data_IF_588983380756
#
_entry.id   IF_588983380756
#
_cell.length_a   1.000
_cell.length_b   1.000
_cell.length_c   1.000
_cell.angle_alpha   90.00
_cell.angle_beta   90.00
_cell.angle_gamma   90.00
#
_symmetry.space_group_name_H-M   'P 1'
#
loop_
_entity.id
_entity.type
_entity.pdbx_description
1 polymer ?
#
# COMPACT_ATOMS: atom_id res chain seq x y z
N UNK A 1 3.08 14.15 -9.29
CA UNK A 1 2.59 12.81 -8.07
C UNK A 1 1.07 13.28 -7.52
N UNK A 2 0.31 12.71 -7.84
CA UNK A 2 -0.77 12.98 -7.01
C UNK A 2 -1.00 12.01 -5.75
N UNK A 3 0.02 12.36 -4.84
CA UNK A 3 0.09 11.19 -3.54
C UNK A 3 -0.97 11.52 -2.35
N UNK A 4 -1.83 12.59 -2.22
CA UNK A 4 -2.74 12.83 -1.35
C UNK A 4 -4.17 11.87 -1.29
N UNK A 5 -4.18 11.39 -2.59
CA UNK A 5 -5.39 10.44 -3.00
C UNK A 5 -4.74 9.06 -2.58
N UNK A 6 -4.41 8.26 -3.15
CA UNK A 6 -4.14 7.02 -2.69
C UNK A 6 -3.85 6.52 -1.26
N UNK A 7 -3.76 7.88 -0.34
CA UNK A 7 -3.57 7.75 1.29
C UNK A 7 -5.02 8.10 1.75
N UNK A 8 -5.62 8.82 1.66
CA UNK A 8 -6.84 9.30 1.41
C UNK A 8 -7.65 7.73 1.46
N UNK A 9 -7.14 7.24 0.26
CA UNK A 9 -8.41 6.17 -0.53
C UNK A 9 -7.90 5.02 1.15
N UNK A 10 -6.69 4.77 1.19
CA UNK A 10 -6.69 3.85 2.48
C UNK A 10 -7.44 4.05 3.71
N UNK A 11 -7.22 5.47 4.00
CA UNK A 11 -8.29 5.76 4.76
C UNK A 11 -9.34 5.48 4.90
N UNK A 12 -10.44 6.37 3.83
CA UNK A 12 -11.68 5.57 3.57
C UNK A 12 -12.30 4.29 3.14
N UNK A 13 -11.06 4.22 2.55
CA UNK A 13 -11.30 2.51 2.15
C UNK A 13 -11.00 1.39 3.22
N UNK A 14 -10.00 1.45 4.20
CA UNK A 14 -10.09 1.08 5.81
C UNK A 14 -11.23 1.28 6.65
N UNK A 15 -12.21 2.10 6.37
CA UNK A 15 -13.57 2.01 7.09
C UNK A 15 -14.77 1.08 6.15
N UNK A 16 -14.54 1.31 5.06
CA UNK A 16 -15.30 0.14 4.19
C UNK A 16 -14.60 -1.04 4.88
N UNK A 17 -13.90 -1.36 5.06
CA UNK A 17 -13.75 -2.78 4.86
C UNK A 17 -13.79 -3.33 6.37
N UNK A 18 -14.45 -2.58 7.11
CA UNK A 18 -15.49 -2.94 8.15
C UNK A 18 -16.93 -3.47 8.12
N UNK A 19 -17.35 -3.08 7.11
CA UNK A 19 -18.53 -3.38 6.51
C UNK A 19 -18.69 -5.00 5.60
N UNK A 20 -19.50 -5.98 6.25
CA UNK A 20 -19.28 -7.16 5.15
C UNK A 20 -20.09 -6.68 3.85
N UNK A 21 -19.36 -7.71 2.99
CA UNK A 21 -19.13 -7.63 1.55
C UNK A 21 -20.22 -8.03 1.02
N UNK A 22 -21.87 -8.44 1.43
CA UNK A 22 -23.10 -9.18 0.98
C UNK A 22 -23.36 -8.02 1.88
N UNK A 23 -24.59 -7.74 0.59
CA UNK A 23 -25.78 -6.66 1.24
C UNK A 23 -26.59 -7.24 1.97
N UNK A 24 -27.40 -7.53 3.25
CA UNK A 24 -28.63 -7.84 3.58
C UNK A 24 -28.68 -9.01 4.23
N UNK A 25 -27.31 -9.57 4.50
CA UNK A 25 -27.03 -10.47 5.15
C UNK A 25 -26.52 -10.15 6.09
N UNK A 26 -26.78 -10.69 7.70
CA UNK A 26 -26.38 -9.97 8.95
C UNK A 26 -25.31 -11.11 9.04
N UNK A 27 -23.84 -10.27 9.23
CA UNK A 27 -22.68 -10.74 9.52
C UNK A 27 -22.78 -11.47 10.87
N UNK A 28 -23.61 -10.80 11.89
CA UNK A 28 -23.65 -11.58 13.55
C UNK A 28 -23.83 -13.26 13.50
N UNK A 29 -25.03 -13.11 12.53
CA UNK A 29 -26.14 -14.34 12.53
C UNK A 29 -24.84 -15.13 11.86
N UNK A 30 -23.80 -15.72 11.19
CA UNK A 30 -22.71 -15.74 10.46
C UNK A 30 -21.89 -15.74 11.78
N UNK A 31 -21.50 -15.61 12.70
CA UNK A 31 -20.66 -15.20 13.74
C UNK A 31 -19.43 -14.81 13.09
N UNK A 32 -19.10 -13.42 12.38
CA UNK A 32 -18.53 -13.04 11.76
C UNK A 32 -18.23 -11.76 12.24
N UNK A 33 -16.50 -10.97 11.96
CA UNK A 33 -16.41 -9.61 13.19
C UNK A 33 -15.37 -9.01 11.82
N UNK A 34 -15.23 -8.23 12.13
CA UNK A 34 -14.15 -7.24 10.82
C UNK A 34 -12.55 -7.91 11.24
N UNK A 35 -12.94 -8.86 12.73
CA UNK A 35 -11.23 -9.27 12.71
C UNK A 35 -10.77 -10.70 12.58
N UNK A 36 -12.41 -11.58 12.25
CA UNK A 36 -11.94 -12.65 11.84
C UNK A 36 -11.44 -13.18 10.50
N UNK A 37 -10.97 -13.67 10.43
CA UNK A 37 -10.03 -14.48 9.30
C UNK A 37 -10.67 -14.97 7.76
N UNK A 38 -12.01 -14.89 7.85
CA UNK A 38 -12.67 -15.10 6.71
C UNK A 38 -13.33 -14.18 6.65
N UNK A 39 -13.07 -12.82 7.13
CA UNK A 39 -13.71 -11.65 6.70
C UNK A 39 -13.67 -10.78 5.76
N UNK A 40 -14.40 -10.70 4.68
CA UNK A 40 -14.45 -9.75 3.36
C UNK A 40 -15.25 -8.84 3.69
N UNK A 41 -14.33 -7.82 3.60
CA UNK A 41 -15.07 -6.23 3.75
C UNK A 41 -15.49 -5.33 2.21
N UNK A 42 -16.78 -4.68 2.36
CA UNK A 42 -17.15 -4.38 0.84
C UNK A 42 -16.58 -3.56 0.28
N UNK A 43 -15.14 -4.26 -0.36
CA UNK A 43 -14.49 -3.51 -0.86
C UNK A 43 -15.44 -2.46 -2.31
N UNK A 44 -16.53 -2.59 -2.71
CA UNK A 44 -17.12 -2.23 -3.96
C UNK A 44 -17.21 -1.09 -3.76
N UNK A 45 -18.16 -0.66 -2.39
CA UNK A 45 -18.32 0.37 -1.96
C UNK A 45 -17.51 1.83 -2.41
N UNK A 46 -15.85 1.44 -2.37
CA UNK A 46 -15.08 2.36 -3.30
C UNK A 46 -15.28 2.74 -4.44
N UNK A 47 -15.22 1.72 -5.15
CA UNK A 47 -15.78 1.93 -6.75
C UNK A 47 -17.30 3.04 -7.54
N UNK A 48 -17.79 2.93 -6.02
CA UNK A 48 -19.12 3.37 -6.35
C UNK A 48 -18.93 5.06 -6.23
N UNK A 49 -18.24 5.03 -4.78
CA UNK A 49 -17.84 6.29 -4.37
C UNK A 49 -17.22 6.97 -5.12
N UNK A 50 -16.02 6.76 -5.66
CA UNK A 50 -15.07 7.53 -6.47
C UNK A 50 -15.95 8.06 -7.50
N UNK A 51 -16.72 7.23 -8.30
CA UNK A 51 -17.19 7.23 -9.47
C UNK A 51 -18.19 8.68 -9.49
N UNK A 52 -19.10 8.59 -8.42
CA UNK A 52 -19.57 9.78 -7.93
C UNK A 52 -19.14 11.29 -7.78
N UNK A 53 -18.02 10.88 -6.85
CA UNK A 53 -17.20 12.17 -7.00
C UNK A 53 -16.65 12.64 -7.80
N UNK A 54 -16.26 12.10 -8.84
CA UNK A 54 -15.59 12.05 -10.02
C UNK A 54 -16.50 12.60 -11.20
N UNK A 55 -17.99 12.33 -11.11
CA UNK A 55 -18.77 12.81 -11.77
C UNK A 55 -19.10 14.12 -11.35
N UNK A 56 -19.96 14.31 -10.04
CA UNK A 56 -19.38 15.40 -9.40
C UNK A 56 -18.39 16.89 -9.49
N UNK A 57 -17.23 16.22 -10.04
CA UNK A 57 -16.19 17.08 -10.45
C UNK A 57 -16.23 17.58 -11.74
N UNK A 58 -16.34 16.35 -12.44
CA UNK A 58 -16.67 17.03 -14.24
C UNK A 58 -17.81 18.07 -14.50
N UNK A 59 -18.86 18.25 -13.51
CA UNK A 59 -19.74 19.05 -13.58
C UNK A 59 -19.05 20.77 -14.15
N UNK A 60 -18.75 20.91 -12.65
CA UNK A 60 -17.98 22.50 -12.79
C UNK A 60 -16.99 22.38 -13.89
N UNK A 61 -15.98 21.65 -13.96
CA UNK A 61 -14.96 21.46 -14.99
C UNK A 61 -15.53 21.74 -16.37
N UNK A 62 -17.09 21.43 -16.70
CA UNK A 62 -17.73 21.49 -18.17
C UNK A 62 -17.44 22.79 -17.78
N UNK A 63 -18.40 23.87 -16.72
CA UNK A 63 -18.37 25.47 -17.04
C UNK A 63 -16.74 25.93 -17.18
N UNK A 64 -15.76 25.73 -17.33
CA UNK A 64 -14.64 26.48 -17.81
C UNK A 64 -14.71 26.55 -18.94
N UNK A 65 -14.37 28.00 -19.29
CA UNK A 65 -14.03 28.41 -20.43
C UNK A 65 -13.02 27.80 -21.40
N UNK A 66 -13.08 27.44 -23.16
CA UNK A 66 -12.48 26.89 -23.90
C UNK A 66 -10.86 27.48 -23.61
N UNK A 67 -10.94 29.03 -23.18
CA UNK A 67 -9.83 29.97 -23.45
C UNK A 67 -10.47 30.71 -22.52
N UNK A 68 -8.76 30.44 -21.22
CA UNK A 68 -8.90 31.54 -20.23
C UNK A 68 -9.08 32.99 -20.38
N UNK A 69 -9.39 33.47 -20.00
CA UNK A 69 -8.79 35.14 -20.15
C UNK A 69 -7.38 35.28 -20.06
N UNK A 70 -7.18 36.22 -21.02
CA UNK A 70 -5.87 36.55 -20.34
C UNK A 70 -4.87 35.67 -20.97
N UNK A 71 -5.21 34.20 -21.37
CA UNK A 71 -4.44 32.98 -21.74
C UNK A 71 -3.29 33.61 -23.24
N UNK A 72 -4.36 34.22 -24.20
CA UNK A 72 -3.50 34.98 -25.01
C UNK A 72 -2.75 35.89 -24.68
N UNK A 73 -2.32 36.42 -24.15
CA UNK A 73 -1.45 37.48 -23.52
C UNK A 73 -0.48 37.15 -23.07
N UNK A 74 -0.44 36.08 -21.90
CA UNK A 74 0.16 35.31 -21.67
C UNK A 74 1.08 33.93 -22.22
N UNK A 75 0.33 34.11 -23.77
CA UNK A 75 1.00 33.14 -24.92
C UNK A 75 1.73 34.16 -25.48
N UNK A 76 1.37 35.35 -26.03
CA UNK A 76 2.00 36.11 -26.86
C UNK A 76 3.49 36.53 -26.03
N UNK A 77 3.14 36.88 -24.51
CA UNK A 77 4.09 37.62 -23.80
C UNK A 77 5.05 35.90 -23.19
N UNK A 78 5.16 35.01 -23.20
CA UNK A 78 5.83 33.45 -23.34
C UNK A 78 6.54 33.25 -24.61
N UNK A 79 5.82 33.60 -25.17
CA UNK A 79 6.13 33.65 -27.34
C UNK A 79 7.28 34.55 -27.48
N UNK A 80 7.46 35.43 -26.67
CA UNK A 80 8.50 36.92 -27.06
C UNK A 80 9.10 36.89 -26.19
N UNK A 81 8.90 35.87 -24.79
CA UNK A 81 10.56 35.62 -23.80
C UNK A 81 11.05 33.91 -24.42
N UNK A 82 10.43 33.58 -24.52
CA UNK A 82 11.06 32.04 -25.59
C UNK A 82 11.99 32.29 -26.70
N UNK A 83 10.53 33.07 -27.61
CA UNK A 83 11.62 33.72 -28.78
C UNK A 83 12.76 34.41 -28.73
N UNK A 84 12.58 35.29 -27.75
CA UNK A 84 14.33 36.34 -27.74
C UNK A 84 15.06 35.06 -26.82
N UNK A 85 15.18 33.82 -26.38
CA UNK A 85 16.16 33.24 -25.59
C UNK A 85 16.05 32.02 -26.73
N UNK A 86 15.18 31.56 -27.61
CA UNK A 86 15.41 31.01 -28.73
C UNK A 86 15.67 30.92 -30.38
N UNK A 87 15.38 33.00 -30.27
CA UNK A 87 15.67 33.33 -31.97
C UNK A 87 17.34 33.09 -31.99
N UNK A 88 17.85 32.53 -31.40
CA UNK A 88 19.73 32.65 -31.52
C UNK A 88 19.97 30.79 -31.65
N UNK A 89 18.66 30.09 -31.67
CA UNK A 89 18.66 28.37 -32.07
C UNK A 89 18.54 27.65 -32.85
N UNK A 90 19.17 26.79 -33.42
CA UNK A 90 19.14 26.16 -34.44
C UNK A 90 17.07 25.58 -34.39
N UNK A 91 17.31 25.40 -32.73
CA UNK A 91 15.72 24.23 -32.77
C UNK A 91 14.49 25.16 -33.02
N UNK A 92 14.82 26.29 -33.52
CA UNK A 92 13.71 26.84 -34.35
C UNK A 92 13.51 27.34 -35.83
N UNK A 93 14.51 26.51 -36.28
CA UNK A 93 15.15 27.30 -37.45
C UNK A 93 14.16 25.73 -37.86
N UNK A 94 14.49 24.64 -37.60
CA UNK A 94 14.12 22.84 -38.20
C UNK A 94 12.45 22.41 -37.48
N UNK A 95 11.90 23.87 -36.98
CA UNK A 95 10.51 23.91 -36.66
C UNK A 95 9.55 23.09 -35.91
N UNK A 96 10.59 22.67 -34.68
CA UNK A 96 10.46 21.83 -33.57
C UNK A 96 8.83 21.84 -32.71
N UNK A 97 8.15 21.16 -32.60
CA UNK A 97 6.83 21.12 -32.26
C UNK A 97 5.90 21.84 -32.73
N UNK A 98 6.05 22.41 -34.31
CA UNK A 98 4.82 22.52 -35.07
C UNK A 98 4.11 21.30 -35.69
N UNK A 99 4.86 20.42 -36.04
CA UNK A 99 4.03 18.73 -36.70
C UNK A 99 4.57 17.91 -35.47
N UNK A 100 3.29 17.08 -35.69
CA UNK A 100 3.46 15.55 -35.10
C UNK A 100 4.54 14.37 -35.53
N UNK A 101 5.31 14.71 -36.69
CA UNK A 101 6.31 14.42 -37.70
C UNK A 101 7.90 14.99 -36.87
N UNK A 102 7.56 15.55 -35.78
CA UNK A 102 8.85 16.13 -35.48
C UNK A 102 9.15 15.18 -34.04
N UNK A 103 8.00 14.48 -33.30
CA UNK A 103 8.19 14.13 -32.05
C UNK A 103 8.71 12.86 -32.51
N UNK A 104 8.95 12.15 -33.34
CA UNK A 104 9.88 11.21 -33.11
C UNK A 104 11.43 11.87 -33.34
N UNK A 105 12.00 12.71 -34.07
CA UNK A 105 13.38 13.74 -33.62
C UNK A 105 13.28 13.99 -32.41
N UNK A 106 12.43 14.77 -31.49
CA UNK A 106 12.30 14.82 -30.52
C UNK A 106 12.96 13.69 -29.42
N UNK A 107 12.12 12.51 -29.68
CA UNK A 107 12.03 11.75 -28.55
C UNK A 107 13.55 11.30 -28.37
N UNK A 108 14.22 10.89 -29.91
CA UNK A 108 15.19 10.50 -30.06
C UNK A 108 16.08 11.40 -29.18
N UNK A 109 16.23 12.81 -29.39
CA UNK A 109 17.08 13.89 -28.79
C UNK A 109 16.84 13.86 -26.92
N UNK A 110 15.61 13.65 -26.69
CA UNK A 110 15.63 13.77 -25.15
C UNK A 110 16.15 12.13 -24.62
N UNK A 111 16.01 11.30 -25.94
CA UNK A 111 16.47 10.00 -25.15
C UNK A 111 18.56 9.41 -25.82
N UNK A 112 18.60 10.72 -26.22
CA UNK A 112 20.14 11.10 -26.52
C UNK A 112 21.29 11.72 -25.00
N UNK A 113 20.27 12.31 -24.41
CA UNK A 113 20.41 13.09 -23.61
C UNK A 113 20.59 12.17 -21.72
N UNK A 114 21.99 11.96 -22.16
CA UNK A 114 22.52 10.72 -20.29
C UNK A 114 21.47 11.35 -19.66
N UNK A 115 21.43 12.89 -18.91
CA UNK A 115 20.97 13.25 -17.72
C UNK A 115 19.39 13.21 -17.69
N UNK A 116 18.68 13.52 -18.99
CA UNK A 116 17.40 13.29 -18.99
C UNK A 116 17.09 11.34 -18.61
N UNK A 117 17.76 10.74 -19.09
CA UNK A 117 17.20 9.52 -19.23
C UNK A 117 18.12 8.99 -17.70
N UNK A 118 18.87 9.24 -17.56
CA UNK A 118 19.28 8.89 -15.68
C UNK A 118 17.97 9.31 -14.73
N UNK A 119 17.77 10.46 -14.88
CA UNK A 119 16.84 11.38 -14.25
C UNK A 119 15.20 10.34 -14.02
N UNK A 120 15.10 10.12 -15.36
CA UNK A 120 14.01 9.46 -15.98
C UNK A 120 13.64 7.69 -15.33
N UNK A 121 14.60 7.13 -15.48
CA UNK A 121 14.63 5.86 -15.09
C UNK A 121 14.98 6.17 -13.46
N UNK A 122 15.99 7.39 -12.38
CA UNK A 122 15.39 7.47 -11.36
C UNK A 122 14.05 7.50 -10.94
N UNK A 123 13.42 8.22 -11.79
CA UNK A 123 12.01 8.63 -11.40
C UNK A 123 10.84 7.32 -11.66
N UNK A 124 11.41 6.21 -12.87
CA UNK A 124 10.56 5.18 -13.13
C UNK A 124 10.92 4.11 -12.16
N UNK A 125 12.33 4.14 -11.43
CA UNK A 125 12.37 3.20 -10.02
C UNK A 125 11.41 3.81 -9.05
N UNK A 126 11.40 4.66 -8.60
CA UNK A 126 11.20 5.70 -7.76
C UNK A 126 9.25 5.21 -7.70
N UNK A 127 8.99 5.31 -8.60
CA UNK A 127 7.25 5.32 -8.95
C UNK A 127 7.06 3.24 -8.94
N UNK A 128 7.75 2.29 -9.68
CA UNK A 128 7.46 1.24 -9.41
C UNK A 128 7.64 0.55 -7.31
N UNK A 129 8.68 1.61 -6.62
CA UNK A 129 8.76 1.58 -5.23
C UNK A 129 7.51 1.69 -5.18
N UNK A 130 7.28 3.02 -4.99
CA UNK A 130 5.73 3.47 -4.68
C UNK A 130 4.93 2.55 -5.22
N UNK A 131 4.34 2.50 -6.25
CA UNK A 131 2.93 1.46 -6.56
C UNK A 131 3.06 0.00 -5.48
N UNK A 132 4.54 -0.53 -5.33
CA UNK A 132 4.71 -1.62 -4.77
C UNK A 132 4.14 -2.09 -3.25
N UNK A 133 4.80 -0.70 -2.98
CA UNK A 133 4.52 -0.35 -1.42
C UNK A 133 3.27 -0.38 -1.54
N UNK A 134 2.28 1.07 -2.12
CA UNK A 134 0.99 1.42 -1.97
C UNK A 134 0.31 -0.22 -1.44
N UNK A 135 0.52 -1.25 -2.94
CA UNK A 135 -0.57 -2.10 -3.37
C UNK A 135 -0.21 -3.15 -2.05
N UNK A 136 1.23 -3.66 -1.94
CA UNK A 136 1.46 -4.89 -0.61
C UNK A 136 1.67 -4.42 0.41
N UNK A 137 1.86 -2.82 1.01
CA UNK A 137 2.23 -2.52 2.41
C UNK A 137 1.12 -2.92 3.43
N UNK A 138 -0.17 -2.66 2.64
CA UNK A 138 -1.13 -3.14 4.23
C UNK A 138 -1.29 -4.36 4.07
N UNK A 139 -1.06 -5.08 3.16
CA UNK A 139 -1.16 -6.85 3.17
C UNK A 139 -0.07 -7.41 4.24
N UNK A 140 1.30 -6.80 4.00
CA UNK A 140 2.63 -6.70 4.81
C UNK A 140 2.16 -7.04 6.23
N UNK A 141 1.55 -5.60 6.37
CA UNK A 141 1.50 -5.13 8.02
C UNK A 141 0.42 -6.41 8.83
N UNK A 142 -1.03 -6.56 7.40
CA UNK A 142 -1.84 -7.30 8.08
C UNK A 142 -1.32 -8.92 8.58
N UNK A 143 -0.01 -9.42 7.79
CA UNK A 143 0.35 -10.43 7.89
C UNK A 143 1.02 -10.97 9.28
N UNK A 144 2.16 -9.85 8.54
CA UNK A 144 3.57 -9.77 9.74
C UNK A 144 3.05 -9.77 11.33
N UNK A 145 2.12 -8.58 11.42
CA UNK A 145 1.33 -8.36 12.64
C UNK A 145 0.29 -9.12 13.12
N UNK A 146 -0.47 -10.01 12.24
CA UNK A 146 -1.58 -10.97 12.40
C UNK A 146 -2.43 -9.82 12.62
N UNK A 147 -2.98 -8.75 12.07
CA UNK A 147 -3.83 -8.00 12.48
C UNK A 147 -5.27 -7.72 11.58
N UNK A 148 -6.32 -7.05 11.46
CA UNK A 148 -7.61 -6.96 10.57
C UNK A 148 -6.92 -6.25 9.33
N UNK A 149 -7.90 -6.41 8.22
CA UNK A 149 -7.11 -6.33 6.85
C UNK A 149 -7.78 -4.88 6.78
N UNK A 150 -8.73 -4.36 7.75
CA UNK A 150 -8.99 -2.75 7.56
C UNK A 150 -8.46 -1.48 8.62
N UNK A 151 -7.54 -2.19 10.01
CA UNK A 151 -6.73 -1.57 10.91
C UNK A 151 -5.67 -1.31 10.50
N UNK A 152 -4.92 -2.69 9.38
CA UNK A 152 -3.71 -2.45 8.70
C UNK A 152 -4.26 -1.44 7.44
N UNK A 153 -5.12 -1.08 7.16
CA UNK A 153 -4.98 0.00 5.94
C UNK A 153 -5.17 1.15 6.78
N UNK A 154 -5.98 1.46 7.42
CA UNK A 154 -5.97 2.91 8.05
C UNK A 154 -4.74 2.95 8.76
N UNK A 155 -3.85 2.20 9.19
CA UNK A 155 -1.93 2.67 9.59
C UNK A 155 -1.37 3.14 8.46
N UNK A 156 -2.05 2.42 7.37
CA UNK A 156 -0.65 2.36 6.06
C UNK A 156 -1.53 3.94 5.73
N UNK A 157 -2.43 4.43 5.58
CA UNK A 157 -3.04 5.83 5.83
C UNK A 157 -2.30 6.87 6.81
N UNK A 158 -2.38 6.72 8.03
CA UNK A 158 -2.27 7.62 9.19
C UNK A 158 -0.87 7.74 8.58
N UNK A 159 0.04 6.86 8.37
CA UNK A 159 1.34 6.83 8.52
C UNK A 159 1.84 7.40 6.70
N UNK A 160 1.39 7.04 5.87
CA UNK A 160 1.26 8.03 4.28
C UNK A 160 1.25 8.70 4.28
N UNK A 161 -0.07 9.35 4.79
CA UNK A 161 -0.18 11.06 4.38
C UNK A 161 0.62 12.03 5.37
N UNK A 162 0.71 12.05 6.56
CA UNK A 162 2.14 12.96 6.70
C UNK A 162 3.24 12.67 5.75
N UNK A 163 3.88 11.37 6.32
CA UNK A 163 4.93 11.10 5.29
C UNK A 163 5.18 11.44 3.67
N UNK A 164 4.59 10.96 2.69
CA UNK A 164 3.97 11.96 1.63
C UNK A 164 3.56 13.15 1.45
N UNK A 165 2.46 13.73 2.04
CA UNK A 165 2.50 15.09 1.88
C UNK A 165 3.30 16.18 2.89
N UNK A 166 3.88 15.45 3.90
CA UNK A 166 5.39 16.19 4.35
C UNK A 166 6.72 16.49 3.47
N UNK A 167 6.42 14.85 2.75
CA UNK A 167 7.68 14.81 2.33
C UNK A 167 7.81 15.75 1.25
N UNK A 168 6.72 15.99 0.36
CA UNK A 168 6.26 16.27 -1.10
C UNK A 168 6.81 17.70 -0.67
N UNK A 169 6.54 18.38 -0.19
CA UNK A 169 6.09 19.77 0.74
C UNK A 169 7.64 19.91 1.08
N UNK A 170 8.28 19.37 2.28
CA UNK A 170 9.77 19.86 2.62
C UNK A 170 10.51 19.94 1.36
N UNK A 171 10.64 18.31 0.71
CA UNK A 171 11.50 18.38 -0.32
C UNK A 171 11.50 20.29 -1.48
N UNK A 172 10.03 20.48 -2.03
CA UNK A 172 10.35 21.63 -2.71
C UNK A 172 10.54 22.88 -1.62
N UNK A 173 10.18 22.81 -0.58
CA UNK A 173 10.97 23.85 0.45
C UNK A 173 12.05 23.84 0.59
N UNK A 174 12.72 22.56 0.84
CA UNK A 174 14.47 23.24 0.92
C UNK A 174 15.11 23.12 -0.45
N UNK A 175 14.75 22.93 -2.06
CA UNK A 175 15.41 23.49 -2.79
C UNK A 175 14.70 25.02 -3.21
N UNK A 176 13.80 25.74 -2.91
CA UNK A 176 13.46 26.93 -2.45
C UNK A 176 14.59 27.83 -1.16
N UNK A 177 14.41 27.42 -0.45
CA UNK A 177 15.28 27.51 0.84
C UNK A 177 16.63 27.95 0.48
N UNK A 178 16.86 26.56 0.33
CA UNK A 178 18.45 26.60 -0.12
C UNK A 178 18.91 27.10 -1.47
N UNK A 179 18.06 27.58 -2.10
CA UNK A 179 18.34 28.31 -3.74
C UNK A 179 19.37 27.27 -4.22
N UNK A 180 18.77 25.87 -4.36
CA UNK A 180 19.56 25.26 -4.81
C UNK A 180 19.90 25.33 -6.76
N UNK A 181 20.71 25.34 -6.99
CA UNK A 181 21.58 25.34 -8.48
C UNK A 181 21.20 23.63 -9.06
N UNK A 182 20.71 23.13 -9.92
CA UNK A 182 20.67 22.18 -10.73
C UNK A 182 21.92 20.87 -10.02
N UNK A 183 23.10 21.28 -10.22
CA UNK A 183 23.66 20.29 -9.62
C UNK A 183 23.30 19.99 -8.04
N UNK A 184 23.06 21.30 -7.39
CA UNK A 184 22.93 21.14 -6.00
C UNK A 184 21.63 20.17 -5.69
N UNK A 185 20.57 20.34 -6.52
CA UNK A 185 19.48 19.16 -6.62
C UNK A 185 19.46 17.87 -7.01
N UNK A 186 20.49 17.61 -7.69
CA UNK A 186 21.05 16.57 -8.09
C UNK A 186 21.73 15.83 -6.97
N UNK A 187 22.64 16.50 -6.72
CA UNK A 187 23.29 16.02 -4.80
C UNK A 187 22.57 15.83 -4.03
N UNK A 188 21.02 16.79 -3.87
CA UNK A 188 20.16 16.37 -2.87
C UNK A 188 19.48 15.38 -2.98
N UNK A 189 19.00 14.91 -4.39
CA UNK A 189 18.30 13.75 -4.57
C UNK A 189 19.43 12.00 -4.17
N UNK A 190 20.43 12.59 -4.92
CA UNK A 190 21.62 11.71 -4.23
C UNK A 190 21.84 11.37 -2.51
N UNK A 191 21.82 12.12 -2.14
CA UNK A 191 22.23 12.10 -0.81
C UNK A 191 20.69 11.53 0.28
N UNK A 192 19.54 11.38 -0.52
CA UNK A 192 18.38 11.11 -0.09
C UNK A 192 17.57 9.94 -0.72
N UNK A 193 17.96 9.49 -1.66
CA UNK A 193 18.26 8.26 -2.03
C UNK A 193 19.03 7.30 -1.89
N UNK A 194 20.36 7.45 -1.73
CA UNK A 194 21.11 6.79 0.17
C UNK A 194 20.45 6.69 1.32
N UNK A 195 19.84 7.58 1.29
CA UNK A 195 19.13 7.40 3.00
C UNK A 195 17.89 6.61 2.70
N UNK A 196 17.29 6.84 1.78
CA UNK A 196 16.13 5.83 1.15
C UNK A 196 16.64 4.22 1.21
N UNK A 197 17.42 4.06 0.60
CA UNK A 197 18.06 2.44 0.21
C UNK A 197 18.46 1.91 1.51
N UNK A 198 18.88 3.04 2.61
CA UNK A 198 19.65 2.14 4.30
C UNK A 198 18.29 2.32 4.84
N UNK A 199 17.20 2.34 4.59
CA UNK A 199 15.69 2.14 5.48
C UNK A 199 14.68 1.11 4.62
N UNK A 200 14.96 0.60 3.15
CA UNK A 200 14.90 -0.70 2.94
C UNK A 200 15.20 -1.37 4.11
N UNK A 201 16.22 -1.47 4.52
CA UNK A 201 16.41 -3.00 5.37
C UNK A 201 15.19 -2.81 6.62
N UNK A 202 14.59 -2.26 6.78
CA UNK A 202 13.30 -2.41 7.66
C UNK A 202 12.73 -3.66 7.39
N UNK A 203 12.81 -4.35 6.19
CA UNK A 203 12.27 -5.35 5.80
C UNK A 203 12.92 -6.86 6.37
N UNK A 204 14.02 -6.76 6.89
CA UNK A 204 14.76 -7.67 7.59
C UNK A 204 13.63 -7.88 9.03
N UNK A 205 13.64 -6.78 9.81
CA UNK A 205 12.59 -6.87 10.67
C UNK A 205 11.81 -7.92 10.35
N UNK A 206 11.38 -9.26 10.89
CA UNK A 206 10.23 -10.27 10.56
C UNK A 206 10.27 -10.45 12.01
N UNK A 207 8.44 -10.65 12.57
CA UNK A 207 7.88 -11.35 13.46
C UNK A 207 8.08 -12.99 12.96
N UNK A 208 8.16 -13.53 14.01
CA UNK A 208 8.09 -14.93 14.03
C UNK A 208 7.09 -15.58 13.42
N UNK A 209 6.48 -16.12 13.06
CA UNK A 209 5.11 -16.70 12.22
C UNK A 209 4.67 -17.28 12.98
N UNK A 210 2.86 -16.84 12.65
CA UNK A 210 1.69 -17.57 13.24
C UNK A 210 2.17 -18.92 13.07
N UNK A 211 1.94 -19.49 14.53
CA UNK A 211 1.83 -21.32 14.82
C UNK A 211 0.66 -21.65 13.95
N UNK A 212 0.93 -22.32 13.04
CA UNK A 212 -0.43 -23.19 12.06
C UNK A 212 -0.26 -24.61 12.48
N UNK A 213 -1.05 -25.18 12.98
CA UNK A 213 -0.99 -26.55 12.88
C UNK A 213 -0.71 -27.18 11.52
N UNK A 214 -0.12 -27.92 11.74
CA UNK A 214 0.53 -29.07 10.34
C UNK A 214 0.99 -28.89 9.54
N UNK A 215 1.77 -26.98 9.31
CA UNK A 215 2.23 -26.55 9.07
C UNK A 215 4.00 -26.06 9.81
N UNK A 216 3.81 -25.19 10.82
CA UNK A 216 4.92 -24.96 11.35
C UNK A 216 5.10 -25.80 12.93
N UNK A 217 3.69 -26.13 13.50
CA UNK A 217 3.79 -26.98 14.27
C UNK A 217 3.16 -28.37 14.07
N UNK A 218 3.65 -29.57 14.67
CA UNK A 218 3.62 -30.60 14.68
C UNK A 218 2.25 -31.33 14.92
N UNK A 219 1.77 -31.95 14.70
CA UNK A 219 0.39 -32.04 15.44
C UNK A 219 0.87 -33.54 16.73
N UNK A 220 0.50 -33.53 17.36
CA UNK A 220 0.68 -35.07 18.00
C UNK A 220 0.25 -36.53 17.19
N UNK A 221 1.28 -37.44 16.77
CA UNK A 221 0.81 -38.35 16.32
C UNK A 221 0.89 -38.33 14.19
N UNK A 222 1.35 -36.89 14.21
CA UNK A 222 1.88 -36.62 12.60
C UNK A 222 3.23 -37.82 12.54
N UNK A 223 3.11 -38.74 12.46
CA UNK A 223 3.79 -39.79 11.57
C UNK A 223 4.52 -39.03 10.42
N UNK A 224 6.17 -38.83 10.10
CA UNK A 224 6.71 -37.53 9.05
C UNK A 224 7.45 -38.47 8.58
N UNK A 225 7.37 -38.83 7.33
CA UNK A 225 8.71 -39.42 6.58
C UNK A 225 8.60 -38.78 4.93
N UNK A 226 7.42 -38.33 4.97
CA UNK A 226 6.64 -38.22 3.41
C UNK A 226 7.07 -36.63 3.00
N UNK A 227 6.77 -35.34 4.15
CA UNK A 227 7.15 -34.06 3.83
C UNK A 227 5.89 -33.33 3.26
N UNK A 228 5.16 -34.41 3.29
CA UNK A 228 3.77 -33.02 2.81
C UNK A 228 2.93 -32.87 4.12
N UNK A 229 2.39 -31.81 4.36
CA UNK A 229 1.70 -31.07 5.35
C UNK A 229 0.27 -31.65 5.22
N UNK A 230 0.49 -32.24 6.70
CA UNK A 230 -1.03 -33.39 7.03
C UNK A 230 -1.79 -32.13 8.06
N UNK A 231 -2.98 -31.88 7.84
CA UNK A 231 -3.67 -31.13 8.75
C UNK A 231 -4.93 -32.35 9.55
N UNK A 232 -4.65 -33.94 9.06
CA UNK A 232 -5.08 -34.99 10.28
C UNK A 232 -4.26 -35.49 10.85
N UNK A 233 -4.29 -35.59 12.23
CA UNK A 233 -3.76 -36.25 13.09
C UNK A 233 -4.79 -37.11 14.09
N UNK A 234 -4.51 -37.78 15.24
CA UNK A 234 -5.01 -38.76 16.09
C UNK A 234 -6.27 -38.40 16.82
N UNK A 235 -5.95 -36.59 17.03
CA UNK A 235 -6.90 -35.69 17.47
C UNK A 235 -8.15 -35.23 16.86
N UNK A 236 -7.90 -35.52 15.20
CA UNK A 236 -9.05 -35.18 14.64
C UNK A 236 -9.33 -36.54 13.35
N UNK A 237 -9.10 -37.61 13.46
CA UNK A 237 -9.26 -38.60 12.94
C UNK A 237 -10.39 -39.63 13.02
N UNK A 238 -10.97 -39.16 14.41
CA UNK A 238 -12.67 -39.47 14.40
C UNK A 238 -13.54 -38.35 13.53
N UNK A 239 -13.22 -37.43 12.95
CA UNK A 239 -13.75 -36.42 12.37
C UNK A 239 -13.56 -36.49 10.60
N UNK A 240 -13.90 -36.85 10.03
CA UNK A 240 -14.29 -37.13 8.39
C UNK A 240 -13.71 -35.60 8.24
N UNK A 241 -12.88 -35.00 8.77
CA UNK A 241 -12.64 -33.59 7.69
C UNK A 241 -12.87 -32.95 6.42
N UNK A 242 -13.68 -32.28 5.73
CA UNK A 242 -13.26 -32.18 4.24
C UNK A 242 -11.88 -30.72 3.93
N UNK A 243 -10.98 -31.07 3.29
CA UNK A 243 -10.13 -30.08 3.21
C UNK A 243 -10.72 -28.97 2.46
N UNK A 244 -11.94 -29.38 1.30
CA UNK A 244 -12.27 -28.10 0.54
C UNK A 244 -12.71 -26.93 1.39
N UNK A 245 -12.94 -26.82 2.68
CA UNK A 245 -14.25 -25.96 3.75
C UNK A 245 -12.55 -25.23 4.36
N UNK A 246 -12.20 -24.37 4.03
CA UNK A 246 -11.08 -23.27 4.88
C UNK A 246 -12.12 -22.29 5.77
N UNK A 247 -11.70 -22.70 7.36
CA UNK A 247 -12.68 -21.70 7.96
C UNK A 247 -11.56 -21.44 9.18
N UNK A 248 -10.03 -20.88 9.23
CA UNK A 248 -9.28 -21.29 10.20
C UNK A 248 -9.92 -20.52 11.77
N UNK A 249 -9.33 -21.42 12.39
CA UNK A 249 -9.29 -20.86 14.03
C UNK A 249 -8.43 -20.46 14.92
N UNK A 250 -8.58 -19.91 15.56
CA UNK A 250 -7.26 -19.46 16.81
C UNK A 250 -7.52 -19.84 18.21
N UNK A 251 -6.91 -21.26 18.02
CA UNK A 251 -6.65 -22.03 19.56
C UNK A 251 -6.40 -21.02 20.93
N UNK A 252 -6.63 -21.50 21.95
CA UNK A 252 -6.56 -21.02 22.91
C UNK A 252 -4.39 -21.36 23.53
N UNK A 253 -4.17 -21.64 22.82
CA UNK A 253 -3.18 -22.23 22.55
C UNK A 253 -2.08 -21.29 21.98
N UNK A 254 -2.71 -20.20 20.82
CA UNK A 254 -2.03 -19.42 20.03
C UNK A 254 -1.75 -19.84 18.81
N UNK A 255 -2.15 -21.21 18.66
CA UNK A 255 -1.66 -21.73 17.57
C UNK A 255 -3.60 -21.86 15.91
N UNK A 256 -3.04 -21.44 15.02
CA UNK A 256 -4.10 -21.73 14.09
C UNK A 256 -4.40 -22.99 13.29
N UNK A 257 -5.33 -22.96 13.23
CA UNK A 257 -6.07 -24.54 12.63
C UNK A 257 -6.98 -24.53 11.30
N UNK A 258 -6.85 -25.23 10.91
CA UNK A 258 -7.29 -24.99 9.14
C UNK A 258 -8.67 -24.85 9.22
N UNK A 259 -9.49 -25.41 10.42
CA UNK A 259 -10.96 -25.79 10.50
C UNK A 259 -10.93 -25.58 11.75
N UNK A 260 -12.51 -25.71 12.33
CA UNK A 260 -13.01 -26.00 13.78
C UNK A 260 -12.64 -27.99 13.74
N UNK A 261 -13.49 -28.11 12.40
CA UNK A 261 -13.07 -29.30 12.41
C UNK A 261 -11.69 -30.27 12.40
N UNK A 262 -10.65 -29.18 12.15
CA UNK A 262 -9.35 -29.72 11.83
C UNK A 262 -8.74 -29.64 13.44
N UNK A 263 -9.39 -28.88 13.81
CA UNK A 263 -9.22 -28.47 15.85
C UNK A 263 -9.84 -29.37 16.38
N UNK A 264 -10.78 -30.33 16.04
CA UNK A 264 -11.40 -31.66 16.55
C UNK A 264 -12.58 -31.28 17.54
N UNK A 265 -12.92 -29.91 17.46
CA UNK A 265 -13.95 -29.52 18.03
C UNK A 265 -15.50 -29.75 17.53
N UNK A 266 -16.24 -30.15 18.83
CA UNK A 266 -17.76 -30.67 18.71
C UNK A 266 -18.47 -29.82 19.17
N UNK A 267 -18.38 -28.59 19.89
CA UNK A 267 -19.57 -27.28 20.72
C UNK A 267 -19.10 -26.13 19.98
N UNK A 268 -20.42 -25.82 19.23
CA UNK A 268 -20.02 -24.40 18.72
C UNK A 268 -21.16 -23.28 19.64
N UNK A 269 -20.51 -22.40 20.12
CA UNK A 269 -21.33 -21.55 20.44
C UNK A 269 -21.46 -20.12 19.95
N UNK A 270 -22.17 -18.98 20.31
CA UNK A 270 -22.03 -17.41 19.38
C UNK A 270 -21.45 -16.59 21.05
N UNK A 271 -20.75 -15.88 20.91
CA UNK A 271 -20.26 -15.00 21.96
C UNK A 271 -20.06 -13.46 21.08
N UNK A 272 -20.82 -12.69 21.56
CA UNK A 272 -21.76 -11.86 21.14
C UNK A 272 -22.27 -11.69 19.82
N UNK A 273 -21.00 -11.56 18.95
CA UNK A 273 -21.39 -11.95 17.32
C UNK A 273 -20.46 -12.94 16.80
N UNK A 274 -19.62 -13.51 17.38
CA UNK A 274 -18.74 -13.75 16.86
C UNK A 274 -18.24 -15.36 17.29
N UNK A 275 -18.49 -16.82 16.56
CA UNK A 275 -18.73 -17.83 16.24
C UNK A 275 -16.97 -18.50 17.21
N UNK A 276 -17.70 -18.84 18.35
CA UNK A 276 -16.47 -19.58 18.74
C UNK A 276 -16.78 -21.37 19.46
N UNK A 277 -16.01 -22.03 20.04
CA UNK A 277 -15.82 -23.26 19.31
C UNK A 277 -14.94 -24.15 20.99
N UNK A 278 -15.89 -24.92 21.64
CA UNK A 278 -15.47 -25.30 22.50
C UNK A 278 -15.16 -27.50 22.32
N UNK A 279 -14.93 -28.12 23.54
CA UNK A 279 -14.95 -29.39 23.34
C UNK A 279 -13.45 -30.06 22.24
N UNK A 280 -12.62 -29.26 21.71
CA UNK A 280 -11.72 -29.24 21.09
C UNK A 280 -10.26 -30.40 21.47
N UNK A 281 -10.69 -31.25 20.51
CA UNK A 281 -9.96 -32.64 21.07
C UNK A 281 -8.09 -32.05 20.37
N UNK A 282 -8.05 -31.70 19.76
CA UNK A 282 -6.91 -30.56 19.05
C UNK A 282 -5.99 -30.16 20.42
N UNK A 283 -6.75 -29.27 20.99
CA UNK A 283 -6.14 -28.14 21.81
C UNK A 283 -6.40 -28.20 23.09
N UNK A 284 -5.01 -28.71 23.41
CA UNK A 284 -4.27 -29.31 24.58
C UNK A 284 -4.19 -27.79 25.70
N UNK A 285 -5.08 -27.07 25.75
CA UNK A 285 -4.54 -25.77 26.77
C UNK A 285 -6.02 -25.43 27.47
N UNK A 286 -6.19 -25.10 28.77
CA UNK A 286 -7.27 -24.26 29.22
C UNK A 286 -7.85 -23.73 28.33
N UNK A 287 -9.61 -24.08 28.47
CA UNK A 287 -10.42 -22.82 27.50
C UNK A 287 -10.53 -22.30 28.44
N UNK A 288 -11.05 -20.87 27.99
CA UNK A 288 -11.48 -19.58 28.38
C UNK A 288 -13.11 -20.01 29.08
N UNK A 289 -13.28 -19.86 30.49
CA UNK A 289 -14.66 -19.68 30.97
C UNK A 289 -15.61 -18.43 30.83
N UNK A 290 -16.54 -18.92 29.74
CA UNK A 290 -17.73 -17.40 29.81
C UNK A 290 -18.52 -18.46 29.85
N UNK A 291 -19.78 -17.38 30.24
CA UNK A 291 -21.01 -17.41 30.44
C UNK A 291 -22.08 -17.14 29.06
N UNK A 292 -22.12 -18.02 28.86
CA UNK A 292 -23.41 -17.54 27.22
C UNK A 292 -24.82 -18.11 27.95
N UNK A 293 -25.63 -16.93 27.94
CA UNK A 293 -27.07 -17.30 27.60
C UNK A 293 -27.12 -18.06 29.34
N UNK A 294 -26.61 -17.89 30.29
CA UNK A 294 -26.56 -18.38 32.04
C UNK A 294 -26.01 -19.61 32.23
N UNK A 295 -25.32 -20.34 31.31
CA UNK A 295 -24.75 -21.14 31.11
C UNK A 295 -23.20 -20.80 31.27
N UNK A 296 -22.37 -21.22 31.80
CA UNK A 296 -20.49 -21.76 31.90
C UNK A 296 -20.09 -22.57 30.82
N UNK A 297 -19.59 -22.02 29.63
CA UNK A 297 -19.19 -22.55 28.54
C UNK A 297 -17.83 -22.95 28.73
N UNK A 298 -17.05 -22.96 28.16
CA UNK A 298 -15.57 -23.94 27.94
C UNK A 298 -15.09 -23.25 26.89
N UNK A 299 -14.60 -22.19 26.14
CA UNK A 299 -14.08 -21.52 24.89
C UNK A 299 -12.66 -22.21 24.52
N UNK A 300 -12.36 -23.00 23.51
CA UNK A 300 -11.34 -23.26 23.90
C UNK A 300 -10.40 -22.42 21.95
N UNK A 301 -11.43 -22.16 21.48
CA UNK A 301 -10.93 -21.54 19.45
C UNK A 301 -11.79 -20.31 19.51
N UNK A 302 -11.51 -19.80 18.45
CA UNK A 302 -12.21 -18.34 18.09
C UNK A 302 -12.24 -18.56 16.59
N UNK A 303 -13.10 -17.89 16.11
CA UNK A 303 -12.27 -17.53 14.87
C UNK A 303 -11.79 -15.81 14.62
N UNK A 304 -11.49 -15.24 15.41
CA UNK A 304 -10.09 -14.64 15.02
C UNK A 304 -9.14 -14.80 14.80
N UNK A 305 -8.23 -13.68 14.27
CA UNK A 305 -6.94 -13.95 14.19
C UNK A 305 -6.15 -14.23 15.58
N UNK A 306 -5.05 -14.94 15.77
CA UNK A 306 -4.10 -15.48 16.31
C UNK A 306 -3.44 -13.84 17.10
N UNK A 307 -3.15 -13.80 18.21
CA UNK A 307 -2.56 -12.38 18.76
C UNK A 307 -0.90 -12.86 18.79
N UNK A 308 -0.53 -12.23 17.41
CA UNK A 308 0.72 -12.48 17.82
C UNK A 308 1.77 -10.98 18.13
N UNK A 309 2.50 -11.14 19.27
CA UNK A 309 2.72 -9.96 20.17
C UNK A 309 4.50 -9.97 19.64
N UNK A 310 4.06 -8.64 18.75
CA UNK A 310 5.47 -8.38 17.87
C UNK A 310 6.32 -7.04 18.76
N UNK A 311 6.98 -6.76 19.84
CA UNK A 311 7.46 -5.85 20.00
C UNK A 311 7.65 -4.53 18.64
N UNK A 312 8.63 -5.33 17.63
CA UNK A 312 8.79 -4.48 16.41
C UNK A 312 7.63 -3.69 15.36
N UNK A 313 6.45 -3.28 15.93
CA UNK A 313 5.42 -3.31 15.60
C UNK A 313 5.04 -1.41 15.79
N UNK A 314 6.06 -0.68 16.29
CA UNK A 314 5.74 0.97 16.44
C UNK A 314 6.93 1.21 15.75
N UNK A 315 8.31 0.45 15.90
CA UNK A 315 9.70 0.69 14.89
C UNK A 315 9.37 0.50 13.37
N UNK A 316 8.99 -0.49 13.04
CA UNK A 316 8.27 -1.15 11.76
C UNK A 316 7.63 0.23 11.56
N UNK A 317 6.57 0.82 11.59
CA UNK A 317 5.34 1.87 11.32
C UNK A 317 6.28 3.15 11.12
N UNK A 318 7.38 3.65 12.32
CA UNK A 318 7.88 4.99 12.36
C UNK A 318 9.61 4.49 11.15
N UNK A 319 9.93 3.70 10.72
CA UNK A 319 10.59 3.26 9.92
C UNK A 319 9.86 3.83 7.93
N UNK A 320 8.41 2.96 8.14
CA UNK A 320 8.13 3.19 7.32
C UNK A 320 7.98 4.48 6.78
N UNK A 321 7.08 5.49 8.04
CA UNK A 321 7.49 6.55 7.95
C UNK A 321 8.53 7.66 7.32
N UNK A 322 9.14 7.17 7.80
CA UNK A 322 10.66 8.08 7.67
C UNK A 322 11.26 7.73 5.92
N UNK A 323 10.67 6.26 5.44
CA UNK A 323 10.98 5.97 4.23
C UNK A 323 10.13 6.72 2.95
N UNK A 324 8.79 6.77 3.39
CA UNK A 324 7.85 7.47 2.94
C UNK A 324 8.19 8.57 2.81
N UNK A 325 9.27 9.30 3.88
CA UNK A 325 9.12 10.61 3.99
C UNK A 325 10.29 10.93 2.80
N UNK A 326 11.56 9.99 3.07
CA UNK A 326 12.10 10.35 2.33
C UNK A 326 11.85 10.19 0.65
N UNK A 327 11.50 8.93 0.42
CA UNK A 327 11.11 8.71 -0.89
C UNK A 327 10.35 10.20 -1.49
N UNK A 328 9.15 10.53 -0.73
CA UNK A 328 8.70 12.07 -1.03
C UNK A 328 8.86 13.06 -1.43
N UNK A 329 10.33 13.12 -0.59
CA UNK A 329 11.53 14.30 -0.90
C UNK A 329 11.74 14.27 -1.70
N UNK A 330 12.66 13.38 -2.15
CA UNK A 330 13.21 13.35 -3.99
C UNK A 330 12.67 13.38 -5.09
N UNK A 331 11.24 13.23 -4.98
CA UNK A 331 9.82 13.42 -5.93
C UNK A 331 10.01 14.86 -6.67
N UNK A 332 9.76 15.81 -5.94
CA UNK A 332 9.58 17.26 -6.09
C UNK A 332 10.70 17.79 -6.22
N UNK A 333 11.97 17.83 -5.83
CA UNK A 333 13.28 18.44 -6.38
C UNK A 333 13.70 17.35 -7.86
N UNK A 334 13.42 16.25 -7.61
CA UNK A 334 13.47 15.20 -9.19
C UNK A 334 12.79 16.08 -10.61
N UNK A 335 11.44 16.35 -10.24
CA UNK A 335 10.71 17.01 -11.12
C UNK A 335 11.16 18.34 -11.30
N UNK A 336 11.61 19.31 -10.65
CA UNK A 336 11.61 20.37 -10.77
C UNK A 336 13.36 20.31 -11.77
N UNK A 337 14.23 19.60 -11.08
CA UNK A 337 15.34 19.44 -11.44
C UNK A 337 15.22 18.73 -13.20
N UNK A 338 14.32 18.23 -13.90
CA UNK A 338 14.01 17.62 -14.87
C UNK A 338 12.84 18.71 -15.74
N UNK A 339 12.66 18.96 -15.30
CA UNK A 339 12.09 21.08 -15.74
C UNK A 339 12.97 21.53 -16.45
N UNK A 340 13.65 21.80 -15.75
CA UNK A 340 14.55 23.05 -15.56
C UNK A 340 15.94 22.40 -16.55
N UNK A 341 16.18 20.99 -16.80
CA UNK A 341 17.44 20.42 -17.35
C UNK A 341 16.95 20.31 -19.04
N UNK A 342 15.54 19.82 -18.93
CA UNK A 342 14.58 20.08 -20.39
C UNK A 342 14.90 21.63 -20.78
N UNK A 343 14.66 22.41 -19.97
CA UNK A 343 14.67 23.67 -20.49
C UNK A 343 16.38 24.16 -20.85
N UNK A 344 16.91 24.26 -19.87
CA UNK A 344 18.18 24.21 -20.24
C UNK A 344 19.20 23.31 -20.99
N UNK A 345 18.78 22.25 -21.53
CA UNK A 345 19.45 21.46 -22.74
C UNK A 345 18.89 22.26 -23.95
N UNK A 346 17.09 22.71 -24.22
CA UNK A 346 16.92 23.27 -25.11
C UNK A 346 17.96 24.34 -25.28
N UNK A 347 18.15 25.13 -24.06
CA UNK A 347 19.05 26.35 -24.46
C UNK A 347 20.54 26.19 -24.59
N UNK A 348 20.75 25.15 -24.45
CA UNK A 348 22.79 25.06 -24.00
C UNK A 348 22.90 24.64 -25.63
N UNK A 349 22.17 23.84 -26.23
CA UNK A 349 22.27 23.73 -28.04
C UNK A 349 22.72 24.34 -28.45
N UNK A 350 22.26 25.96 -28.23
CA UNK A 350 21.98 26.98 -28.86
C UNK A 350 22.93 27.86 -28.27
N UNK A 351 24.49 27.44 -27.90
CA UNK A 351 25.93 27.85 -27.90
C UNK A 351 26.94 26.98 -28.47
N UNK A 352 26.47 25.48 -28.78
CA UNK A 352 27.08 24.62 -29.49
C UNK A 352 27.83 24.13 -30.57
N UNK A 353 26.59 24.80 -31.43
CA UNK A 353 26.78 25.22 -32.89
C UNK A 353 26.62 26.41 -33.36
#
# INVERSE_FOLDING_TARGET
MAVIGPAVGYLIGGQFLKLYVDIGVDPTELGLTSSSSVWVGAWWIGFIFTAILGALVAIPLTAFPKTLPGALRIRAEKTTEMHQKLQNSEAVQNGFGTSLKDLPSSFRFLLTNPTFVFLSLAGATEGMLVSGLATFLPKVIESQFSIAASYAAVLVGVVTIPGAGGGTFLGGYLVKKLNLRCAGIIKMCIIFSFICVGLVFIFILHCPNAKFAGLNQFLPNSTDLSGVPKFQGSCNEACSCSPRQYDPVCGTDNVVYYSPCFAGCKNTYQLHSTKVYGDCSCIDHEGRNETINGQSVIIQASREKCVNYCSYMPAFLLLIFLSMLFTFLVSMPSLSGTLRYCILSLIVINETI
#
